data_IF_788300816566
#
_entry.id   IF_788300816566
#
_cell.length_a   1.000
_cell.length_b   1.000
_cell.length_c   1.000
_cell.angle_alpha   90.00
_cell.angle_beta   90.00
_cell.angle_gamma   90.00
#
_symmetry.space_group_name_H-M   'P 1'
#
loop_
_entity.id
_entity.type
_entity.pdbx_description
1 polymer ?
#
# COMPACT_ATOMS: atom_id res chain seq x y z
N UNK A 1 19.77 2.85 -6.24
CA UNK A 1 18.61 3.17 -5.72
C UNK A 1 17.51 2.85 -6.61
N UNK A 2 16.74 1.56 -6.89
CA UNK A 2 15.86 0.86 -7.46
C UNK A 2 14.82 1.83 -7.42
N UNK A 3 14.49 2.84 -8.17
CA UNK A 3 13.06 3.99 -8.23
C UNK A 3 12.34 2.69 -8.97
N UNK A 4 11.40 2.75 -8.27
CA UNK A 4 10.23 2.10 -8.71
C UNK A 4 9.32 2.55 -9.70
N UNK A 5 9.23 2.19 -10.75
CA UNK A 5 8.50 2.56 -11.34
C UNK A 5 7.28 2.44 -11.64
N UNK A 6 6.79 4.12 -11.51
CA UNK A 6 5.37 4.54 -11.14
C UNK A 6 4.53 5.17 -12.74
N UNK A 7 5.50 5.12 -13.53
CA UNK A 7 5.14 5.79 -14.57
C UNK A 7 3.56 5.11 -15.74
N UNK A 8 2.70 5.67 -15.51
CA UNK A 8 1.25 4.91 -16.20
C UNK A 8 0.49 4.18 -15.67
N UNK A 9 1.04 3.75 -14.36
CA UNK A 9 0.40 2.71 -13.16
C UNK A 9 -0.97 3.19 -12.73
N UNK A 10 -2.09 2.43 -12.67
CA UNK A 10 -2.91 3.75 -11.51
C UNK A 10 -2.74 2.72 -10.07
N UNK A 11 -2.81 3.43 -9.37
CA UNK A 11 -1.67 2.68 -8.11
C UNK A 11 -2.89 3.40 -6.68
N UNK A 12 -2.77 2.46 -5.89
CA UNK A 12 -3.84 2.29 -4.48
C UNK A 12 -2.92 2.25 -3.49
N UNK A 13 -3.18 3.20 -2.40
CA UNK A 13 -2.89 2.80 -1.13
C UNK A 13 -3.87 2.39 -0.15
N UNK A 14 -3.77 1.11 0.54
CA UNK A 14 -4.34 1.04 1.45
C UNK A 14 -4.01 0.70 2.72
N UNK A 15 -4.37 1.19 3.73
CA UNK A 15 -4.58 1.65 5.04
C UNK A 15 -3.86 2.93 4.91
N UNK A 16 -3.85 4.04 4.40
CA UNK A 16 -3.27 4.74 4.11
C UNK A 16 -3.09 6.11 5.32
N UNK A 17 -3.92 6.08 6.43
CA UNK A 17 -3.96 6.74 7.71
C UNK A 17 -3.66 8.14 7.54
N UNK A 18 -2.46 8.98 7.47
CA UNK A 18 -2.14 9.90 7.66
C UNK A 18 -1.64 10.69 5.83
N UNK A 19 -1.73 9.66 5.09
CA UNK A 19 -1.39 9.63 3.43
C UNK A 19 0.38 9.70 3.28
N UNK A 20 0.63 9.29 4.00
CA UNK A 20 2.10 9.79 3.29
C UNK A 20 3.01 8.95 2.14
N UNK A 21 2.66 8.01 2.07
CA UNK A 21 2.79 7.69 0.63
C UNK A 21 2.34 7.80 -0.31
N UNK A 22 1.00 8.06 0.29
CA UNK A 22 -0.07 8.47 -1.46
C UNK A 22 0.36 10.33 -1.31
N UNK A 23 0.91 10.97 -0.55
CA UNK A 23 1.80 12.40 -0.53
C UNK A 23 3.13 12.39 -1.61
N UNK A 24 3.68 11.03 -0.98
CA UNK A 24 4.81 11.27 -1.62
C UNK A 24 4.74 10.82 -3.35
N UNK A 25 4.09 10.03 -3.32
CA UNK A 25 3.58 9.77 -4.81
C UNK A 25 2.71 10.58 -5.56
N UNK A 26 2.13 11.30 -5.19
CA UNK A 26 1.45 12.25 -5.68
C UNK A 26 2.32 13.69 -6.46
N UNK A 27 3.78 13.72 -5.46
CA UNK A 27 4.49 14.72 -5.53
C UNK A 27 5.38 14.43 -6.36
N UNK A 28 5.43 13.19 -6.98
CA UNK A 28 5.80 12.59 -8.27
C UNK A 28 5.27 11.96 -9.59
N UNK A 29 4.13 12.85 -9.55
CA UNK A 29 2.66 12.80 -10.75
C UNK A 29 2.62 11.94 -10.47
N UNK A 30 1.91 11.10 -9.59
CA UNK A 30 1.36 9.24 -9.89
C UNK A 30 -0.05 9.20 -9.66
N UNK A 31 -0.77 8.56 -10.60
CA UNK A 31 -2.14 8.16 -10.50
C UNK A 31 -2.39 7.52 -9.37
N UNK A 32 -2.32 7.94 -8.07
CA UNK A 32 -2.54 7.65 -7.24
C UNK A 32 -4.19 7.73 -6.24
N UNK A 33 -4.55 6.82 -5.35
CA UNK A 33 -6.15 6.96 -4.82
C UNK A 33 -5.43 5.80 -3.31
N UNK A 34 -6.43 6.86 -2.40
CA UNK A 34 -6.06 5.98 -1.15
C UNK A 34 -7.07 5.96 -0.67
N UNK A 35 -6.96 4.42 0.19
CA UNK A 35 -8.33 4.01 1.36
C UNK A 35 -7.76 3.93 2.55
N UNK A 36 -8.50 3.84 3.09
CA UNK A 36 -8.81 4.00 4.79
C UNK A 36 -9.97 3.36 5.02
N UNK A 37 -10.16 2.70 6.37
CA UNK A 37 -11.70 2.70 7.00
C UNK A 37 -11.62 3.65 7.85
N UNK A 38 -10.61 4.19 8.65
CA UNK A 38 -11.09 4.90 10.02
C UNK A 38 -11.66 6.34 9.12
N UNK A 39 -12.63 7.03 10.10
CA UNK A 39 -13.39 7.95 9.63
C UNK A 39 -13.06 9.18 9.60
N UNK A 40 -11.82 9.62 10.19
CA UNK A 40 -11.00 10.55 10.04
C UNK A 40 -9.90 10.70 9.11
N UNK A 41 -9.79 9.79 8.24
CA UNK A 41 -8.53 9.72 7.20
C UNK A 41 -8.59 10.37 6.10
N UNK A 42 -9.65 10.43 5.47
CA UNK A 42 -9.75 11.31 4.75
C UNK A 42 -9.71 13.25 4.99
N UNK A 43 -10.30 13.48 6.06
CA UNK A 43 -9.61 15.08 6.57
C UNK A 43 -7.96 15.13 6.81
N UNK A 44 -7.41 14.04 7.39
CA UNK A 44 -5.87 14.09 7.69
C UNK A 44 -5.58 13.93 6.46
N UNK A 45 -5.91 12.98 5.39
CA UNK A 45 -5.11 13.16 3.85
C UNK A 45 -4.96 14.40 3.56
N UNK A 46 -6.68 15.02 3.50
CA UNK A 46 -7.18 16.69 2.35
C UNK A 46 -5.46 17.77 3.31
N UNK A 47 -5.78 17.73 4.71
CA UNK A 47 -4.96 18.59 6.01
C UNK A 47 -3.60 18.36 5.25
N UNK A 48 -3.33 17.45 4.98
CA UNK A 48 -1.37 16.79 4.62
C UNK A 48 -1.31 17.38 3.25
N UNK A 49 -2.80 17.29 1.80
CA UNK A 49 -2.63 17.32 1.25
C UNK A 49 -2.37 19.17 0.61
N UNK A 50 -3.25 19.68 1.72
CA UNK A 50 -3.32 21.39 1.66
C UNK A 50 -1.81 22.22 2.45
N UNK A 51 -1.57 21.30 3.04
CA UNK A 51 0.04 21.64 3.65
C UNK A 51 1.11 22.02 2.79
N UNK A 52 0.85 20.89 2.11
CA UNK A 52 2.12 20.50 1.13
C UNK A 52 1.80 21.61 -0.23
N UNK A 53 0.83 21.82 -0.32
CA UNK A 53 0.25 22.70 -1.78
C UNK A 53 0.30 21.35 -2.89
N UNK A 54 0.04 20.32 -2.53
CA UNK A 54 0.03 19.29 -3.41
C UNK A 54 -1.17 18.88 -4.42
N UNK A 55 -2.07 18.31 -5.11
CA UNK A 55 -2.83 17.65 -5.99
C UNK A 55 -3.53 17.08 -5.21
N UNK A 56 -4.96 17.25 -5.24
CA UNK A 56 -6.00 16.66 -4.68
C UNK A 56 -5.42 15.02 -4.88
N UNK A 57 -5.98 14.31 -4.12
CA UNK A 57 -5.90 12.85 -3.67
C UNK A 57 -7.31 12.12 -3.44
N UNK A 58 -7.64 11.21 -4.71
CA UNK A 58 -8.69 10.56 -4.60
C UNK A 58 -9.16 10.10 -3.36
N UNK A 59 -9.40 9.43 -2.85
CA UNK A 59 -10.08 9.05 -1.54
C UNK A 59 -10.95 8.09 -1.39
N UNK A 60 -11.02 6.90 -0.58
CA UNK A 60 -12.39 5.96 -1.03
C UNK A 60 -12.08 5.58 0.40
N UNK A 61 -13.22 5.68 1.12
CA UNK A 61 -13.36 4.82 3.09
C UNK A 61 -14.10 3.93 2.65
N UNK A 62 -13.26 2.71 2.93
CA UNK A 62 -13.18 1.39 2.89
C UNK A 62 -12.41 0.64 3.89
N UNK A 63 -13.24 -0.65 4.14
CA UNK A 63 -12.78 -1.61 5.30
C UNK A 63 -11.90 -2.74 4.08
N UNK A 64 -11.42 -3.54 4.45
CA UNK A 64 -10.96 -4.62 3.48
C UNK A 64 -11.83 -5.65 3.47
N UNK A 65 -12.84 -5.96 4.03
CA UNK A 65 -14.03 -7.06 4.22
C UNK A 65 -15.03 -6.52 3.00
N UNK A 66 -15.52 -4.97 2.79
CA UNK A 66 -16.01 -4.68 1.83
C UNK A 66 -15.95 -5.53 0.56
N UNK A 67 -17.01 -5.88 -0.16
CA UNK A 67 -16.91 -6.14 -1.28
C UNK A 67 -17.33 -5.49 -2.60
N UNK A 68 -18.17 -4.57 -1.64
CA UNK A 68 -18.88 -3.72 -3.14
C UNK A 68 -17.89 -2.32 -3.04
N UNK A 69 -17.16 -2.15 -3.14
CA UNK A 69 -16.46 -0.52 -3.26
C UNK A 69 -16.39 0.30 -4.91
N UNK A 70 -16.38 1.41 -4.96
CA UNK A 70 -15.85 2.03 -5.63
C UNK A 70 -14.78 1.79 -6.77
N UNK A 71 -14.18 1.39 -6.13
CA UNK A 71 -12.57 1.47 -6.24
C UNK A 71 -11.98 0.62 -7.62
N UNK A 72 -12.57 -0.09 -8.42
CA UNK A 72 -11.85 -0.91 -9.25
C UNK A 72 -10.58 -1.37 -9.04
N UNK A 73 -9.29 -1.68 -10.54
CA UNK A 73 -8.78 -2.45 -10.20
C UNK A 73 -7.52 -1.69 -10.61
N UNK A 74 -6.25 -1.95 -10.01
CA UNK A 74 -4.70 -1.37 -10.16
C UNK A 74 -3.43 -2.16 -10.18
N UNK A 75 -2.40 -0.88 -10.80
CA UNK A 75 -1.24 -1.64 -11.33
C UNK A 75 -0.75 -2.12 -10.45
N UNK A 76 -0.96 -1.26 -9.70
CA UNK A 76 0.19 -0.89 -7.76
C UNK A 76 -0.80 -1.01 -6.89
N UNK A 77 -0.13 -2.11 -5.69
CA UNK A 77 -1.20 -2.00 -4.61
C UNK A 77 0.01 -1.70 -3.65
N UNK A 78 -0.29 -0.47 -2.86
CA UNK A 78 1.14 -0.64 -1.43
C UNK A 78 0.07 -0.24 -0.53
N UNK A 79 1.37 -0.64 0.79
CA UNK A 79 0.94 -0.46 2.03
C UNK A 79 1.61 -0.34 2.67
N UNK A 80 1.55 0.24 4.03
CA UNK A 80 2.99 0.50 5.38
C UNK A 80 1.93 0.29 6.70
N UNK A 81 2.20 -0.75 7.32
CA UNK A 81 1.94 -1.24 8.76
C UNK A 81 0.95 -1.48 8.71
N UNK A 82 0.47 -2.38 7.72
CA UNK A 82 -0.93 -2.36 8.16
C UNK A 82 -1.74 -4.14 8.31
N UNK A 83 -0.44 -4.87 8.38
CA UNK A 83 -0.72 -6.21 9.09
C UNK A 83 -0.56 -6.42 10.47
N UNK A 84 -1.07 -5.45 11.63
CA UNK A 84 -1.02 -5.46 12.81
C UNK A 84 -2.23 -6.05 13.42
N UNK A 85 -2.98 -6.57 12.99
CA UNK A 85 -3.99 -7.32 13.44
C UNK A 85 -4.18 -8.75 13.15
N UNK A 86 -4.73 -9.86 13.67
CA UNK A 86 -4.38 -11.33 13.72
C UNK A 86 -5.21 -11.77 11.89
N UNK A 87 -6.32 -11.29 11.62
CA UNK A 87 -7.21 -11.24 10.94
C UNK A 87 -6.72 -10.48 9.76
N UNK A 88 -5.95 -9.38 9.39
CA UNK A 88 -5.51 -8.40 8.85
C UNK A 88 -4.94 -9.18 7.31
N UNK A 89 -4.36 -10.35 7.76
CA UNK A 89 -3.25 -10.87 6.58
C UNK A 89 -4.44 -11.76 5.96
N UNK A 90 -5.67 -12.12 6.06
CA UNK A 90 -6.66 -12.68 5.36
C UNK A 90 -7.85 -12.03 4.62
N UNK A 91 -7.84 -10.48 5.35
CA UNK A 91 -9.10 -9.39 5.18
C UNK A 91 -8.29 -8.75 3.97
N UNK A 92 -6.61 -8.44 4.00
CA UNK A 92 -6.19 -7.21 3.24
C UNK A 92 -5.97 -8.54 1.94
N UNK A 93 -5.63 -9.54 2.11
CA UNK A 93 -5.28 -10.65 1.13
C UNK A 93 -6.37 -11.05 -0.05
N UNK A 94 -7.54 -10.89 0.46
CA UNK A 94 -8.73 -11.26 -0.11
C UNK A 94 -9.53 -9.35 -0.80
N UNK A 95 -9.04 -8.14 -0.14
CA UNK A 95 -8.88 -7.18 -0.77
C UNK A 95 -8.20 -6.69 -1.78
N UNK A 96 -6.58 -6.93 -1.85
CA UNK A 96 -5.69 -7.03 -2.82
C UNK A 96 -6.22 -7.97 -4.25
N UNK A 97 -6.28 -9.21 -4.10
CA UNK A 97 -7.05 -10.22 -4.99
C UNK A 97 -8.25 -9.06 -5.32
N UNK A 98 -9.14 -8.46 -5.36
CA UNK A 98 -10.33 -8.07 -6.00
C UNK A 98 -10.00 -6.91 -6.48
N UNK A 99 -8.90 -6.08 -5.99
CA UNK A 99 -8.40 -4.92 -6.88
C UNK A 99 -7.64 -4.86 -7.29
N UNK A 100 -6.33 -6.02 -7.74
CA UNK A 100 -5.09 -6.13 -8.42
C UNK A 100 -5.70 -6.39 -9.94
N UNK A 101 -5.82 -5.63 -10.96
CA UNK A 101 -5.32 -6.11 -12.33
C UNK A 101 -4.46 -7.52 -12.56
N UNK A 102 -4.94 -8.35 -13.90
CA UNK A 102 -3.82 -9.35 -13.99
C UNK A 102 -2.70 -9.29 -13.93
N UNK A 103 -1.81 -8.33 -14.56
CA UNK A 103 -0.47 -7.71 -14.06
C UNK A 103 -0.44 -7.26 -13.18
N UNK A 104 -0.10 -6.73 -11.69
CA UNK A 104 -0.06 -6.11 -10.74
C UNK A 104 0.74 -6.35 -9.65
N UNK A 105 1.31 -5.73 -9.20
CA UNK A 105 2.62 -5.48 -7.93
C UNK A 105 2.17 -5.02 -7.10
N UNK A 106 2.50 -5.98 -6.00
CA UNK A 106 1.90 -5.46 -4.66
C UNK A 106 3.28 -5.68 -3.59
N UNK A 107 3.29 -3.92 -2.87
CA UNK A 107 3.98 -4.14 -1.94
C UNK A 107 3.86 -3.41 -0.89
N UNK A 108 4.26 -4.07 0.66
CA UNK A 108 3.73 -4.35 1.66
C UNK A 108 5.58 -4.17 2.59
N UNK A 109 5.49 -2.98 3.23
CA UNK A 109 5.92 -2.53 4.48
C UNK A 109 5.86 -2.90 5.97
N UNK A 110 6.25 -3.95 6.56
CA UNK A 110 5.56 -4.60 7.92
C UNK A 110 6.91 -4.30 8.59
N UNK A 111 6.75 -3.34 9.62
CA UNK A 111 7.68 -3.56 11.07
C UNK A 111 8.06 -4.78 11.93
N UNK A 112 7.80 -5.72 11.95
CA UNK A 112 7.61 -6.64 12.29
C UNK A 112 6.72 -6.96 13.32
N UNK A 113 5.59 -6.99 12.95
CA UNK A 113 4.02 -7.17 13.52
C UNK A 113 3.48 -8.57 13.95
N UNK A 114 4.31 -9.51 13.42
CA UNK A 114 4.42 -11.12 13.10
C UNK A 114 2.84 -11.85 12.81
N UNK A 115 2.31 -10.98 11.86
CA UNK A 115 1.21 -11.38 10.64
C UNK A 115 1.74 -11.19 9.02
N UNK A 116 2.74 -10.97 9.27
CA UNK A 116 3.16 -10.76 7.84
C UNK A 116 3.67 -12.19 7.21
N UNK A 117 3.94 -13.43 7.47
CA UNK A 117 3.88 -15.13 6.94
C UNK A 117 2.82 -14.95 6.32
N UNK A 118 1.64 -14.69 7.43
CA UNK A 118 0.19 -15.02 6.75
C UNK A 118 -0.14 -14.60 6.28
N UNK A 119 -0.16 -13.51 5.65
CA UNK A 119 0.19 -12.28 4.56
C UNK A 119 0.49 -13.42 3.81
N UNK A 120 1.79 -13.47 3.34
CA UNK A 120 2.72 -14.10 2.27
C UNK A 120 1.90 -15.30 2.05
N UNK A 121 1.92 -16.32 2.85
CA UNK A 121 1.13 -17.46 2.38
C UNK A 121 -0.49 -17.78 1.76
N UNK A 122 -0.92 -16.71 2.26
CA UNK A 122 -2.53 -15.54 1.68
C UNK A 122 -2.22 -15.28 0.11
N UNK A 123 -1.05 -14.57 -0.05
CA UNK A 123 -1.14 -14.20 -1.10
C UNK A 123 -0.65 -15.31 -2.23
N UNK A 124 0.46 -15.92 -1.83
CA UNK A 124 0.93 -17.24 -2.81
C UNK A 124 -0.19 -18.17 -3.31
N UNK A 125 -1.09 -18.75 -2.38
CA UNK A 125 -2.39 -19.47 -2.19
C UNK A 125 -3.39 -18.98 -3.38
N UNK A 126 -3.64 -17.33 -3.59
CA UNK A 126 -3.95 -16.30 -4.49
C UNK A 126 -3.59 -16.56 -5.62
N UNK A 127 -2.13 -16.67 -6.27
CA UNK A 127 -1.77 -17.36 -7.25
C UNK A 127 -0.97 -15.95 -7.81
N UNK A 128 0.05 -15.10 -6.55
CA UNK A 128 0.57 -14.06 -6.67
C UNK A 128 2.28 -14.80 -6.09
N UNK A 129 2.99 -14.29 -6.74
CA UNK A 129 4.98 -14.75 -6.53
C UNK A 129 4.90 -13.35 -5.55
N UNK A 130 5.95 -14.29 -4.73
CA UNK A 130 6.43 -13.37 -3.81
C UNK A 130 8.14 -13.18 -4.48
N UNK A 131 8.88 -11.98 -4.32
CA UNK A 131 10.00 -11.85 -5.32
C UNK A 131 10.53 -11.35 -3.66
N UNK A 132 12.10 -11.21 -3.58
CA UNK A 132 12.92 -10.43 -2.52
C UNK A 132 13.00 -8.88 -3.21
N UNK A 133 12.78 -7.98 -1.96
CA UNK A 133 13.29 -6.45 -2.48
C UNK A 133 14.96 -6.46 -1.60
N UNK A 134 15.88 -6.13 -2.47
CA UNK A 134 16.95 -6.10 -1.61
C UNK A 134 17.02 -4.50 -1.14
N UNK A 135 16.50 -3.76 0.27
CA UNK A 135 16.75 -2.70 0.54
C UNK A 135 18.03 -2.55 0.67
N UNK A 136 18.54 -1.30 0.12
CA UNK A 136 20.28 -1.31 0.43
C UNK A 136 20.08 -0.04 1.78
N UNK A 137 20.84 -0.48 2.63
CA UNK A 137 20.53 0.11 3.86
C UNK A 137 21.08 1.89 2.73
N UNK A 138 20.35 3.02 4.11
CA UNK A 138 20.62 4.19 3.63
C UNK A 138 21.70 5.06 4.07
N UNK A 139 22.77 4.91 3.33
CA UNK A 139 24.44 5.63 3.84
C UNK A 139 23.81 6.24 4.67
N UNK A 140 22.62 7.64 5.04
CA UNK A 140 22.25 8.77 5.55
C UNK A 140 21.91 8.21 6.86
N UNK A 141 22.66 9.16 7.83
CA UNK A 141 22.51 9.48 9.34
C UNK A 141 20.89 8.86 9.99
N UNK A 142 20.26 8.12 10.06
CA UNK A 142 19.01 7.79 10.82
C UNK A 142 19.42 6.41 11.47
N UNK A 143 18.17 5.70 11.89
CA UNK A 143 17.92 4.41 12.41
C UNK A 143 18.15 3.59 11.58
N UNK A 144 18.66 2.66 11.48
CA UNK A 144 18.56 1.24 10.32
C UNK A 144 16.99 1.11 10.40
N UNK A 145 16.20 1.02 9.10
CA UNK A 145 15.12 0.60 9.53
C UNK A 145 14.94 -0.77 9.58
N UNK A 146 14.18 -1.43 10.70
CA UNK A 146 14.06 -2.75 11.20
C UNK A 146 13.10 -3.89 10.59
N UNK A 147 12.15 -2.77 9.77
CA UNK A 147 11.02 -3.72 9.33
C UNK A 147 11.51 -4.81 7.93
N UNK A 148 10.60 -5.44 6.88
CA UNK A 148 10.61 -5.57 6.12
C UNK A 148 9.63 -4.97 4.93
N UNK A 149 10.54 -4.93 3.55
CA UNK A 149 9.60 -4.54 2.04
C UNK A 149 9.16 -6.18 2.07
N UNK A 150 7.68 -6.46 1.34
CA UNK A 150 7.15 -7.70 0.86
C UNK A 150 6.80 -6.93 -0.37
N UNK A 151 7.33 -7.99 -1.49
CA UNK A 151 6.86 -7.25 -2.93
C UNK A 151 6.44 -8.99 -3.81
N UNK A 152 5.16 -8.55 -3.96
CA UNK A 152 4.00 -9.71 -4.94
C UNK A 152 4.10 -9.30 -5.95
N UNK A 153 4.00 -10.48 -7.50
CA UNK A 153 3.56 -9.92 -8.45
C UNK A 153 2.34 -10.71 -8.61
N UNK A 154 1.93 -10.41 -9.69
CA UNK A 154 0.69 -11.48 -10.56
C UNK A 154 1.18 -11.29 -12.04
#
# INVERSE_FOLDING_TARGET
>A
METFDIEGKRILEVGCGVGLTSLMLNSRVADITATDHHPEAESYLQLNVDLNEGRAIPFVRSGWEQKNTSLGEYDLIVGSDVLYQPDHAMLLSGFVKRHAREKCEVIIVDPGRGNAAKFSNAMLASGFLQSKLDVAPSAQDGPSFKGRIRRFNR
#
